data_IF_721089381740
#
_entry.id   IF_721089381740
#
_cell.length_a   1.000
_cell.length_b   1.000
_cell.length_c   1.000
_cell.angle_alpha   90.00
_cell.angle_beta   90.00
_cell.angle_gamma   90.00
#
_symmetry.space_group_name_H-M   'P 1'
#
loop_
_entity.id
_entity.type
_entity.pdbx_description
1 polymer ?
#
# COMPACT_ATOMS: atom_id res chain seq x y z
N UNK A 1 13.53 -8.92 -7.71
CA UNK A 1 12.65 -8.13 -7.32
C UNK A 1 12.56 -7.40 -6.23
N UNK A 2 12.35 -5.87 -6.01
CA UNK A 2 12.21 -5.49 -4.72
C UNK A 2 11.03 -4.70 -4.35
N UNK A 3 10.17 -4.54 -3.28
CA UNK A 3 9.03 -3.69 -3.29
C UNK A 3 9.49 -2.15 -3.17
N UNK A 4 8.85 -1.11 -4.63
CA UNK A 4 9.20 -0.86 -4.75
C UNK A 4 7.97 0.66 -3.69
N UNK A 5 6.78 0.47 -4.50
CA UNK A 5 6.02 1.76 -4.27
C UNK A 5 4.68 1.18 -3.93
N UNK A 6 3.26 1.74 -3.42
CA UNK A 6 1.59 1.71 -3.92
C UNK A 6 1.32 2.51 -4.57
N UNK A 7 0.79 1.96 -5.65
CA UNK A 7 -0.57 2.47 -6.11
C UNK A 7 -1.53 2.62 -5.44
N UNK A 8 -2.54 3.64 -5.48
CA UNK A 8 -3.59 4.06 -4.84
C UNK A 8 -4.90 5.08 -6.27
N UNK A 9 -5.51 4.32 -6.55
CA UNK A 9 -6.79 5.02 -7.01
C UNK A 9 -7.61 5.09 -6.43
N UNK A 10 -8.22 6.60 -6.89
CA UNK A 10 -9.31 7.56 -6.62
C UNK A 10 -9.96 7.92 -7.02
N UNK A 11 -11.18 8.39 -7.07
CA UNK A 11 -12.57 8.98 -7.85
C UNK A 11 -11.58 10.51 -7.97
N UNK A 12 -11.56 10.78 -9.51
CA UNK A 12 -11.17 12.24 -10.34
C UNK A 12 -11.78 13.48 -9.19
N UNK A 13 -12.76 13.64 -8.89
CA UNK A 13 -13.06 14.48 -8.15
C UNK A 13 -12.68 14.68 -6.59
N UNK A 14 -12.18 13.70 -6.48
CA UNK A 14 -11.17 13.34 -4.74
C UNK A 14 -10.07 13.68 -4.99
N UNK A 15 -9.06 13.34 -6.36
CA UNK A 15 -7.80 13.71 -6.62
C UNK A 15 -6.75 14.60 -5.45
N UNK A 16 -7.44 15.90 -5.85
CA UNK A 16 -6.88 17.21 -5.34
C UNK A 16 -6.91 17.01 -3.81
N UNK A 17 -8.33 16.45 -2.99
CA UNK A 17 -8.31 16.35 -1.71
C UNK A 17 -7.72 15.29 -1.18
N UNK A 18 -7.68 14.00 -2.05
CA UNK A 18 -6.63 12.67 -1.40
C UNK A 18 -5.16 13.45 -1.50
N UNK A 19 -5.00 14.03 -2.45
CA UNK A 19 -3.71 14.60 -2.50
C UNK A 19 -3.13 15.63 -1.16
N UNK A 20 -4.11 16.46 -0.70
CA UNK A 20 -3.78 17.30 0.24
C UNK A 20 -4.00 16.77 1.73
N UNK A 21 -4.77 15.93 1.44
CA UNK A 21 -4.71 15.18 3.24
C UNK A 21 -3.62 14.22 2.88
N UNK A 22 -2.94 13.61 2.49
CA UNK A 22 -1.91 12.95 2.34
C UNK A 22 -0.51 14.14 2.28
N UNK A 23 -0.29 14.92 1.41
CA UNK A 23 0.54 16.05 1.83
C UNK A 23 0.45 16.56 3.01
N UNK A 24 -0.91 17.54 3.19
CA UNK A 24 -0.66 18.73 4.51
C UNK A 24 -0.62 17.81 5.55
N UNK A 25 -1.89 17.03 6.17
CA UNK A 25 -1.60 16.49 6.85
C UNK A 25 -1.09 14.86 7.27
N UNK A 26 -0.74 14.37 6.38
CA UNK A 26 0.48 13.43 7.06
C UNK A 26 1.62 13.24 6.56
N UNK A 27 1.94 14.83 5.65
CA UNK A 27 3.49 15.42 6.10
C UNK A 27 4.08 14.79 4.41
N UNK A 28 3.25 13.26 4.13
CA UNK A 28 4.03 13.17 2.10
C UNK A 28 4.49 14.23 1.43
N UNK A 29 5.68 13.83 1.00
CA UNK A 29 6.53 14.64 0.14
C UNK A 29 5.51 14.21 -1.77
N UNK A 30 5.41 15.71 -1.72
CA UNK A 30 4.86 15.85 -3.38
C UNK A 30 6.10 15.80 -4.11
N UNK A 31 5.94 14.67 -5.27
CA UNK A 31 6.96 14.91 -6.75
C UNK A 31 6.32 15.25 -7.42
N UNK A 32 6.41 14.47 -8.94
CA UNK A 32 5.97 14.58 -10.05
C UNK A 32 4.35 14.61 -10.02
N UNK A 33 3.91 15.46 -10.58
CA UNK A 33 1.97 15.26 -10.48
C UNK A 33 1.86 16.19 -12.21
N UNK A 34 0.89 15.24 -12.13
CA UNK A 34 0.18 15.51 -13.51
C UNK A 34 -1.94 16.08 -12.83
N UNK A 35 -2.93 16.83 -13.47
CA UNK A 35 -3.85 16.82 -13.44
C UNK A 35 -4.57 15.57 -12.83
N UNK A 36 -4.22 14.23 -13.04
CA UNK A 36 -4.64 12.92 -12.53
C UNK A 36 -3.94 11.81 -11.78
N UNK A 37 -3.17 12.30 -11.66
CA UNK A 37 -1.46 11.57 -11.56
C UNK A 37 -0.70 12.05 -10.52
N UNK A 38 -0.41 11.79 -9.21
CA UNK A 38 1.06 12.61 -8.77
C UNK A 38 1.84 11.34 -7.52
N UNK A 39 3.26 11.79 -7.50
CA UNK A 39 3.75 10.99 -6.60
C UNK A 39 4.09 11.15 -5.73
N UNK A 40 4.06 10.40 -4.26
CA UNK A 40 4.50 10.92 -2.83
C UNK A 40 5.24 9.82 -2.38
N UNK A 41 6.02 11.07 -1.73
CA UNK A 41 7.01 10.17 -0.68
C UNK A 41 6.62 10.16 0.89
N UNK A 42 6.67 9.02 1.37
CA UNK A 42 7.47 8.94 2.59
C UNK A 42 9.08 8.36 2.88
N UNK A 43 9.42 8.08 4.12
CA UNK A 43 10.55 8.24 4.21
C UNK A 43 11.21 6.62 3.87
N UNK A 44 10.10 5.83 3.75
CA UNK A 44 10.65 4.50 3.57
C UNK A 44 9.54 3.62 2.42
N UNK A 45 8.43 5.05 1.64
CA UNK A 45 7.58 3.88 0.60
C UNK A 45 7.23 5.32 -0.10
N UNK A 46 7.19 4.92 -1.65
CA UNK A 46 7.11 5.38 -2.57
C UNK A 46 4.91 5.71 -3.32
N UNK A 47 4.62 6.56 -3.10
CA UNK A 47 2.80 6.36 -3.92
C UNK A 47 2.53 7.09 -4.40
N UNK A 48 2.36 5.97 -5.68
CA UNK A 48 1.52 6.52 -6.95
C UNK A 48 0.03 7.01 -6.85
N UNK A 49 -0.65 8.22 -6.56
CA UNK A 49 -1.87 8.58 -6.37
C UNK A 49 -2.56 8.78 -7.87
N UNK A 50 -3.50 8.07 -8.11
CA UNK A 50 -4.05 8.07 -9.49
C UNK A 50 -5.69 8.68 -9.64
N UNK A 51 -5.69 9.54 -9.87
CA UNK A 51 -7.51 9.77 -9.98
C UNK A 51 -8.64 9.29 -11.21
N UNK A 52 -7.97 8.85 -11.91
CA UNK A 52 -8.66 7.62 -12.75
C UNK A 52 -9.69 6.33 -11.82
N UNK A 53 -9.63 6.66 -10.73
CA UNK A 53 -9.65 5.00 -9.92
C UNK A 53 -11.41 5.08 -9.73
N UNK A 54 -11.66 3.93 -9.43
CA UNK A 54 -13.31 3.63 -9.09
C UNK A 54 -13.49 3.94 -7.78
N UNK A 55 -14.79 4.40 -7.41
CA UNK A 55 -15.35 4.76 -5.89
C UNK A 55 -14.76 3.20 -5.26
N UNK A 56 -14.26 3.18 -3.98
CA UNK A 56 -14.18 2.01 -3.20
C UNK A 56 -15.31 2.31 -1.95
N UNK A 57 -16.26 1.93 -1.78
CA UNK A 57 -17.55 2.05 -1.31
C UNK A 57 -17.22 1.04 0.56
N UNK A 58 -17.64 1.81 1.25
CA UNK A 58 -17.76 1.36 2.90
C UNK A 58 -17.61 0.15 2.84
N UNK A 59 -18.32 -1.20 2.08
CA UNK A 59 -19.11 -2.11 2.38
C UNK A 59 -18.01 -2.82 1.50
N UNK A 60 -16.85 -2.78 0.47
CA UNK A 60 -16.12 -3.42 -0.07
C UNK A 60 -14.59 -3.13 0.96
N UNK A 61 -14.24 -4.75 1.08
CA UNK A 61 -12.87 -5.31 1.30
C UNK A 61 -11.90 -4.66 0.55
N UNK A 62 -11.00 -3.61 1.20
CA UNK A 62 -9.85 -3.39 0.54
C UNK A 62 -8.83 -4.12 0.62
N UNK A 63 -7.74 -4.97 -0.09
CA UNK A 63 -7.03 -5.19 0.03
C UNK A 63 -6.09 -5.10 0.77
N UNK A 64 -5.56 -3.82 0.49
CA UNK A 64 -4.15 -3.61 0.96
C UNK A 64 -4.48 -2.25 1.81
N UNK A 65 -4.13 -2.16 3.21
CA UNK A 65 -4.15 -0.98 3.96
C UNK A 65 -3.32 -0.76 4.58
N UNK A 66 -2.27 0.89 3.98
CA UNK A 66 -1.46 1.67 4.74
C UNK A 66 -1.54 2.12 5.80
N UNK A 67 0.06 1.87 6.74
CA UNK A 67 -0.21 2.03 8.32
C UNK A 67 0.20 3.13 8.21
N UNK A 68 0.00 4.58 8.67
CA UNK A 68 1.32 5.49 8.72
C UNK A 68 2.06 5.29 10.30
N UNK A 69 2.86 5.59 10.43
CA UNK A 69 3.44 5.68 12.20
C UNK A 69 2.84 6.98 12.49
N UNK A 70 2.85 6.98 13.66
CA UNK A 70 2.78 8.04 14.80
C UNK A 70 3.45 7.86 15.85
N UNK A 71 3.67 9.06 16.92
CA UNK A 71 4.23 9.00 18.23
C UNK A 71 3.45 9.08 19.08
N UNK A 72 2.06 9.66 18.98
CA UNK A 72 0.59 9.77 19.47
C UNK A 72 -0.07 9.82 18.85
N UNK A 73 -1.20 8.59 19.18
CA UNK A 73 -2.23 8.35 18.34
C UNK A 73 -3.45 9.29 18.47
N UNK A 74 -3.95 9.30 19.68
CA UNK A 74 -4.70 9.92 20.62
C UNK A 74 -4.48 11.76 20.23
N UNK A 75 -3.53 12.50 19.89
CA UNK A 75 -2.91 14.02 19.70
C UNK A 75 -3.22 13.96 18.12
N UNK A 76 -3.06 12.76 17.21
CA UNK A 76 -2.99 12.82 15.79
C UNK A 76 -4.46 13.18 15.82
N UNK A 77 -4.92 11.75 15.98
CA UNK A 77 -6.77 11.94 15.69
C UNK A 77 -7.47 13.12 16.32
N UNK A 78 -6.71 14.12 17.70
CA UNK A 78 -7.28 15.30 17.63
C UNK A 78 -7.09 16.08 17.00
N UNK A 79 -6.23 16.20 16.44
CA UNK A 79 -5.84 17.38 15.21
C UNK A 79 -6.57 17.07 14.00
N UNK A 80 -6.77 15.76 13.51
CA UNK A 80 -7.88 15.24 12.41
C UNK A 80 -9.28 15.69 12.69
N UNK A 81 -9.52 15.15 13.80
CA UNK A 81 -10.91 15.62 14.54
C UNK A 81 -11.71 17.29 14.15
N UNK A 82 -10.34 18.47 14.61
CA UNK A 82 -10.55 19.66 14.45
C UNK A 82 -10.10 20.29 12.91
N UNK A 83 -9.88 19.78 12.16
CA UNK A 83 -9.47 20.51 10.54
C UNK A 83 -10.36 19.93 10.02
N UNK A 84 -10.73 21.06 9.49
CA UNK A 84 -12.80 20.87 8.52
C UNK A 84 -12.39 20.37 7.28
N UNK A 85 -11.37 20.16 6.91
CA UNK A 85 -11.13 19.89 5.56
C UNK A 85 -10.92 17.92 5.67
N UNK A 86 -10.94 17.30 6.53
CA UNK A 86 -11.41 16.12 7.10
C UNK A 86 -12.20 15.58 7.34
N UNK A 87 -13.02 15.59 6.08
CA UNK A 87 -14.42 14.80 6.61
C UNK A 87 -14.01 13.07 6.40
N UNK A 88 -13.18 12.79 7.27
CA UNK A 88 -12.65 11.29 7.94
C UNK A 88 -13.56 10.35 8.53
N UNK A 89 -14.41 9.27 8.09
CA UNK A 89 -14.99 8.39 8.75
C UNK A 89 -13.60 7.52 9.60
N UNK A 90 -13.54 7.48 11.13
CA UNK A 90 -12.69 7.22 12.57
C UNK A 90 -13.14 6.38 12.74
N UNK A 91 -12.69 4.90 12.68
CA UNK A 91 -13.11 3.72 13.42
C UNK A 91 -13.10 3.66 14.54
N UNK A 92 -13.02 2.76 16.21
CA UNK A 92 -12.65 2.14 16.96
C UNK A 92 -11.09 2.40 16.84
N UNK A 93 -10.59 2.53 18.12
CA UNK A 93 -9.50 1.92 17.87
C UNK A 93 -9.24 0.26 18.43
N UNK A 94 -7.98 -0.36 17.35
CA UNK A 94 -7.80 -1.65 17.39
C UNK A 94 -6.38 -1.91 18.01
N UNK A 95 -5.94 -3.05 18.92
CA UNK A 95 -4.60 -3.38 18.72
C UNK A 95 -4.30 -4.25 17.90
N UNK A 96 -3.17 -4.06 17.12
CA UNK A 96 -2.66 -4.95 16.25
C UNK A 96 -1.57 -5.62 16.78
N UNK A 97 -0.51 -6.51 16.21
CA UNK A 97 0.59 -6.99 15.90
C UNK A 97 1.63 -6.13 16.16
N UNK A 98 1.76 -4.49 15.87
CA UNK A 98 2.55 -3.82 16.03
C UNK A 98 2.19 -2.63 16.61
N UNK A 99 0.98 -2.66 17.17
CA UNK A 99 0.60 -1.61 18.36
C UNK A 99 -0.74 -1.00 18.45
N UNK A 100 -1.12 -0.02 18.70
CA UNK A 100 -2.65 0.84 18.31
C UNK A 100 -2.65 0.98 17.50
N UNK A 101 -3.80 0.90 16.70
CA UNK A 101 -4.57 1.60 15.74
C UNK A 101 -5.30 1.93 15.75
N UNK A 102 -5.66 2.45 14.64
CA UNK A 102 -7.24 3.46 13.90
C UNK A 102 -7.51 3.67 12.92
N UNK A 103 -8.47 3.14 12.28
CA UNK A 103 -8.08 2.95 10.76
C UNK A 103 -9.04 4.49 10.51
N UNK A 104 -8.39 5.50 9.70
CA UNK A 104 -9.70 6.35 8.87
C UNK A 104 -10.05 5.75 6.96
N UNK A 105 -11.13 6.48 6.82
CA UNK A 105 -11.56 6.93 5.27
C UNK A 105 -11.30 8.38 4.73
N UNK A 106 -9.72 8.04 3.73
CA UNK A 106 -9.98 9.35 2.99
C UNK A 106 -10.72 9.56 2.32
N UNK A 107 -10.96 10.56 1.71
CA UNK A 107 -11.70 11.34 0.25
C UNK A 107 -11.76 10.27 -0.87
N UNK A 108 -12.44 9.93 -1.36
CA UNK A 108 -12.43 8.42 -2.27
C UNK A 108 -12.41 7.15 -1.58
N UNK A 109 -12.71 7.15 -0.58
CA UNK A 109 -12.97 5.64 -0.43
C UNK A 109 -11.80 5.20 0.72
N UNK A 110 -10.75 4.90 0.00
CA UNK A 110 -9.51 4.50 0.67
C UNK A 110 -9.46 4.47 2.31
N UNK A 111 -9.52 3.39 2.59
CA UNK A 111 -8.59 3.36 3.75
C UNK A 111 -7.72 3.16 4.35
N UNK A 112 -6.76 4.37 5.41
CA UNK A 112 -5.79 3.94 5.67
C UNK A 112 -5.95 3.75 7.17
N UNK A 113 -4.70 3.67 7.95
CA UNK A 113 -4.35 3.44 9.60
C UNK A 113 -3.49 4.63 9.93
N UNK A 114 -3.58 4.98 10.95
CA UNK A 114 -2.46 5.56 11.97
C UNK A 114 -2.25 4.79 12.83
N UNK A 115 -0.59 4.53 12.96
CA UNK A 115 -0.10 3.26 14.05
C UNK A 115 0.89 3.94 15.11
N UNK A 116 0.43 3.67 16.10
CA UNK A 116 1.46 4.13 17.24
C UNK A 116 1.83 2.36 17.91
N UNK A 117 3.06 2.50 17.82
CA UNK A 117 4.26 1.38 17.46
C UNK A 117 4.71 0.94 18.81
N UNK A 118 5.13 -0.43 19.99
CA UNK A 118 5.29 -0.75 21.11
C UNK A 118 6.84 -0.04 21.51
N UNK A 119 7.50 -0.44 20.29
CA UNK A 119 8.99 -0.30 20.78
C UNK A 119 10.15 0.83 19.68
N UNK A 120 8.81 1.83 19.01
CA UNK A 120 9.77 2.75 18.66
C UNK A 120 9.66 3.86 19.42
N UNK A 121 11.28 4.27 19.68
CA UNK A 121 11.95 5.66 20.05
C UNK A 121 11.44 7.04 19.21
N UNK A 122 11.06 8.36 20.05
CA UNK A 122 10.62 9.09 19.29
C UNK A 122 11.52 9.72 17.78
N UNK A 123 11.76 9.52 16.82
CA UNK A 123 11.80 10.13 16.13
C UNK A 123 11.76 11.65 15.43
N UNK A 124 12.45 12.76 15.34
CA UNK A 124 12.05 14.17 16.01
C UNK A 124 11.35 14.76 14.73
N UNK A 125 10.11 15.79 15.33
CA UNK A 125 9.58 16.80 14.27
C UNK A 125 10.42 17.21 13.43
N UNK A 126 9.85 17.19 11.72
CA UNK A 126 10.70 16.93 10.36
C UNK A 126 10.66 16.24 9.20
N UNK A 127 10.77 14.96 9.92
CA UNK A 127 11.00 14.05 8.73
C UNK A 127 9.97 13.44 8.09
N UNK A 128 10.13 13.31 6.77
CA UNK A 128 8.76 12.71 6.24
C UNK A 128 8.32 11.53 7.23
N UNK A 129 6.79 11.40 6.87
CA UNK A 129 6.04 10.10 7.36
C UNK A 129 6.74 9.06 6.99
N UNK A 130 6.89 7.86 8.23
CA UNK A 130 6.96 6.32 7.97
C UNK A 130 5.58 5.97 8.05
N UNK A 131 5.49 5.17 6.56
CA UNK A 131 4.44 4.03 6.53
C UNK A 131 5.13 2.71 6.96
N UNK A 132 4.84 3.05 8.53
CA UNK A 132 5.21 1.60 9.50
C UNK A 132 4.88 0.44 8.82
N UNK A 133 3.70 -0.14 8.20
CA UNK A 133 2.83 -1.21 7.75
C UNK A 133 2.32 -1.34 6.52
N UNK A 134 2.04 -2.39 6.05
CA UNK A 134 0.43 -2.35 4.73
C UNK A 134 0.48 -3.94 5.73
N UNK A 135 -0.96 -3.61 5.79
CA UNK A 135 -1.96 -4.82 6.43
C UNK A 135 -2.67 -5.09 4.71
N UNK A 136 -2.64 -6.49 4.76
CA UNK A 136 -2.72 -7.38 3.36
C UNK A 136 -3.58 -8.20 3.88
N UNK A 137 -5.33 -7.86 3.52
CA UNK A 137 -6.14 -8.56 3.83
C UNK A 137 -6.57 -9.56 3.10
N UNK A 138 -6.17 -11.02 3.46
CA UNK A 138 -6.00 -11.66 2.54
C UNK A 138 -7.19 -13.35 2.82
N UNK A 139 -7.96 -13.51 1.86
CA UNK A 139 -8.82 -15.02 1.64
C UNK A 139 -7.66 -16.52 2.23
N UNK A 140 -6.18 -16.38 1.89
CA UNK A 140 -5.94 -17.60 2.06
C UNK A 140 -4.73 -17.45 2.32
N UNK A 141 -3.70 -16.60 3.69
CA UNK A 141 -2.82 -16.22 4.53
C UNK A 141 -1.95 -17.19 4.01
N UNK A 142 -2.19 -18.40 4.41
CA UNK A 142 -0.71 -19.51 3.94
C UNK A 142 -0.18 -19.15 2.51
N UNK A 143 -1.18 -19.55 1.86
CA UNK A 143 -0.82 -19.05 0.12
C UNK A 143 -0.36 -17.91 -0.04
N UNK A 144 -0.98 -16.96 0.50
CA UNK A 144 -0.12 -15.46 0.24
C UNK A 144 1.14 -15.69 0.68
N UNK A 145 1.06 -16.41 1.78
CA UNK A 145 2.34 -16.18 2.62
C UNK A 145 3.72 -16.63 1.85
N UNK A 146 3.67 -18.00 1.79
CA UNK A 146 4.38 -18.74 0.61
C UNK A 146 4.49 -18.08 -0.84
N UNK A 147 3.96 -16.84 -1.40
CA UNK A 147 3.98 -16.66 -2.51
C UNK A 147 5.00 -15.45 -1.90
N UNK A 148 4.58 -14.71 -0.95
CA UNK A 148 5.23 -13.49 -0.64
C UNK A 148 7.34 -13.99 0.07
N UNK A 149 7.13 -14.84 0.40
CA UNK A 149 8.51 -15.80 1.11
C UNK A 149 9.18 -16.59 -0.43
N UNK A 150 8.36 -17.34 -1.27
CA UNK A 150 9.17 -18.19 -1.75
C UNK A 150 9.07 -17.51 -3.47
N UNK A 151 8.43 -16.58 -3.99
CA UNK A 151 8.26 -15.53 -4.83
C UNK A 151 9.19 -14.28 -4.51
N UNK A 152 9.21 -13.56 -3.49
CA UNK A 152 8.68 -12.08 -3.90
C UNK A 152 10.12 -12.22 -2.66
N UNK A 153 11.13 -13.14 -1.98
CA UNK A 153 11.99 -13.31 -0.98
C UNK A 153 12.20 -12.19 -0.09
N UNK A 154 10.56 -12.25 0.55
CA UNK A 154 10.39 -11.76 1.84
C UNK A 154 10.63 -12.37 3.13
N UNK A 155 10.95 -12.24 4.41
CA UNK A 155 11.46 -12.94 5.13
C UNK A 155 10.15 -12.52 6.44
N UNK A 156 10.23 -14.03 7.20
CA UNK A 156 9.10 -14.04 7.80
C UNK A 156 9.58 -13.36 9.32
N UNK A 157 9.19 -12.72 9.99
CA UNK A 157 8.96 -12.02 11.27
C UNK A 157 7.94 -12.60 12.46
N UNK A 158 8.05 -13.30 12.43
CA UNK A 158 6.84 -13.81 13.92
C UNK A 158 7.03 -12.93 14.93
N UNK A 159 6.04 -12.39 15.35
CA UNK A 159 6.02 -11.36 16.29
C UNK A 159 5.04 -12.45 17.47
N UNK A 160 5.16 -11.62 18.82
CA UNK A 160 5.39 -12.44 19.88
C UNK A 160 3.79 -12.89 20.46
N UNK A 161 2.80 -12.58 19.33
CA UNK A 161 1.54 -12.75 19.28
C UNK A 161 1.04 -13.73 18.42
N UNK A 162 1.63 -14.45 17.27
CA UNK A 162 1.65 -15.43 16.52
C UNK A 162 1.22 -14.61 15.49
N UNK A 163 1.39 -13.72 15.39
CA UNK A 163 0.94 -13.03 14.10
C UNK A 163 2.03 -12.98 12.76
N UNK A 164 1.47 -13.00 11.45
CA UNK A 164 2.56 -13.45 10.59
C UNK A 164 2.99 -11.85 9.95
N UNK A 165 4.30 -11.12 10.39
CA UNK A 165 4.60 -10.07 9.82
C UNK A 165 5.37 -10.48 8.81
N UNK A 166 5.59 -10.05 7.83
CA UNK A 166 6.67 -10.26 6.60
C UNK A 166 7.68 -8.81 6.23
N UNK A 167 8.74 -9.11 5.85
CA UNK A 167 9.36 -7.83 5.47
C UNK A 167 10.70 -7.94 4.52
N UNK A 168 10.79 -7.06 3.67
CA UNK A 168 11.84 -7.13 2.43
C UNK A 168 13.32 -6.80 2.80
N UNK A 169 12.86 -5.81 3.01
CA UNK A 169 14.45 -5.71 3.58
C UNK A 169 13.89 -4.41 4.86
N UNK A 170 14.97 -3.68 6.18
CA UNK A 170 14.53 -3.45 6.54
C UNK A 170 14.00 -1.81 7.12
N UNK A 171 14.14 -1.17 5.70
CA UNK A 171 14.41 0.09 5.37
C UNK A 171 12.71 -0.05 4.66
N UNK A 172 11.92 -0.60 4.19
CA UNK A 172 10.64 -1.06 3.86
C UNK A 172 9.63 -1.15 4.91
N UNK A 173 8.39 -0.94 4.62
CA UNK A 173 7.52 -1.07 5.58
C UNK A 173 7.50 -2.68 5.39
N UNK A 174 6.58 -2.86 6.39
CA UNK A 174 6.59 -4.62 7.20
C UNK A 174 5.07 -4.77 6.19
N UNK A 175 4.94 -6.15 6.01
CA UNK A 175 3.32 -6.87 5.72
C UNK A 175 3.44 -7.42 6.64
N UNK A 176 1.94 -6.97 7.27
CA UNK A 176 1.19 -7.63 7.96
C UNK A 176 0.17 -8.21 7.17
N UNK A 177 -0.36 -9.83 7.61
CA UNK A 177 -1.28 -10.47 6.85
C UNK A 177 -2.35 -10.44 7.86
N UNK A 178 -3.39 -10.12 7.33
CA UNK A 178 -4.44 -10.86 8.38
C UNK A 178 -5.50 -11.31 7.51
N UNK A 179 -6.23 -12.49 8.16
CA UNK A 179 -7.54 -13.48 7.68
C UNK A 179 -8.64 -12.35 7.30
N UNK A 180 -9.18 -12.30 6.22
CA UNK A 180 -10.34 -11.75 5.59
C UNK A 180 -11.29 -12.92 5.38
N UNK A 181 -12.65 -12.89 5.40
CA UNK A 181 -13.97 -13.56 4.87
C UNK A 181 -13.51 -13.68 3.74
N UNK A 182 -13.79 -14.71 3.02
CA UNK A 182 -13.84 -14.82 1.20
C UNK A 182 -14.88 -14.35 0.83
N UNK A 183 -14.72 -13.00 0.16
CA UNK A 183 -14.81 -12.41 -1.20
C UNK A 183 -14.16 -11.15 -1.94
N UNK A 184 -13.14 -11.38 -1.98
CA UNK A 184 -12.44 -10.05 -2.48
C UNK A 184 -12.81 -10.49 -4.30
N UNK A 185 -13.75 -10.23 -4.39
CA UNK A 185 -14.11 -9.99 -6.08
C UNK A 185 -12.79 -9.72 -7.19
N UNK A 186 -12.56 -10.86 -7.67
CA UNK A 186 -11.54 -10.59 -8.89
C UNK A 186 -11.53 -9.35 -9.17
N UNK A 187 -11.07 -8.45 -9.21
CA UNK A 187 -11.06 -7.21 -10.12
C UNK A 187 -10.40 -7.65 -11.71
N UNK A 188 -11.66 -7.76 -12.16
CA UNK A 188 -11.88 -7.96 -13.66
C UNK A 188 -10.93 -7.24 -14.43
N UNK A 189 -10.45 -5.64 -14.09
CA UNK A 189 -9.85 -5.16 -14.98
C UNK A 189 -9.21 -4.18 -14.42
N UNK A 190 -7.85 -4.66 -14.13
CA UNK A 190 -6.48 -3.97 -14.42
C UNK A 190 -6.39 -2.44 -14.08
N UNK A 191 -7.42 -1.62 -14.65
CA UNK A 191 -6.77 -0.32 -14.38
C UNK A 191 -7.98 0.73 -13.44
N UNK A 192 -8.56 -0.37 -12.85
CA UNK A 192 -9.95 0.21 -11.23
C UNK A 192 -9.39 -0.65 -10.17
N UNK A 193 -8.59 -1.20 -10.35
CA UNK A 193 -8.18 -1.46 -8.17
C UNK A 193 -8.03 -0.48 -7.87
N UNK A 194 -8.15 -0.26 -6.76
CA UNK A 194 -8.54 0.88 -5.76
C UNK A 194 -6.84 0.72 -5.48
N UNK A 195 -5.84 -0.39 -4.79
CA UNK A 195 -4.67 -0.48 -4.45
C UNK A 195 -3.81 -1.63 -5.27
N UNK A 196 -2.84 -1.22 -6.01
CA UNK A 196 -1.61 -2.54 -6.36
C UNK A 196 -0.52 -2.17 -5.87
N UNK A 197 0.65 -2.96 -5.64
CA UNK A 197 1.72 -3.25 -5.03
C UNK A 197 2.74 -3.32 -6.46
N UNK A 198 4.04 -2.54 -6.15
CA UNK A 198 4.93 -2.53 -7.35
C UNK A 198 6.41 -2.82 -6.45
N UNK A 199 6.50 -3.60 -7.61
CA UNK A 199 8.00 -4.39 -7.09
C UNK A 199 9.03 -3.75 -8.35
N UNK A 200 9.93 -2.99 -8.04
CA UNK A 200 10.73 -3.55 -9.21
C UNK A 200 12.36 -4.47 -9.16
N UNK A 201 12.46 -4.30 -10.65
CA UNK A 201 13.79 -5.37 -10.70
C UNK A 201 14.72 -4.90 -11.89
N UNK A 202 15.78 -5.63 -11.98
CA UNK A 202 16.92 -5.06 -13.15
C UNK A 202 16.53 -6.07 -14.53
N UNK A 203 15.60 -7.00 -14.18
CA UNK A 203 15.22 -7.92 -15.40
C UNK A 203 13.57 -8.09 -15.44
N UNK A 204 12.90 -7.94 -15.90
CA UNK A 204 10.95 -7.61 -15.88
C UNK A 204 11.27 -9.19 -17.04
N UNK A 205 11.90 -9.52 -17.77
CA UNK A 205 11.41 -10.85 -18.41
C UNK A 205 12.02 -12.06 -17.74
N UNK A 206 13.05 -12.29 -16.69
CA UNK A 206 13.47 -12.89 -15.67
C UNK A 206 12.33 -13.03 -14.91
N UNK A 207 12.00 -12.02 -14.04
CA UNK A 207 10.84 -11.84 -12.65
C UNK A 207 9.84 -12.29 -12.95
N UNK A 208 9.21 -11.68 -14.19
CA UNK A 208 7.60 -11.74 -14.83
C UNK A 208 7.64 -14.02 -15.20
N UNK A 209 8.66 -14.34 -15.67
CA UNK A 209 8.62 -15.61 -15.99
C UNK A 209 8.58 -16.78 -14.99
N UNK A 210 9.19 -16.14 -13.54
CA UNK A 210 9.19 -16.30 -12.69
C UNK A 210 7.32 -16.62 -11.75
N UNK A 211 6.94 -15.76 -11.60
CA UNK A 211 5.67 -15.28 -11.40
C UNK A 211 4.95 -15.90 -12.26
N UNK A 212 5.12 -16.01 -13.38
CA UNK A 212 3.81 -17.66 -14.55
C UNK A 212 4.27 -18.49 -14.15
N UNK A 213 5.66 -19.07 -12.82
CA UNK A 213 5.69 -20.28 -13.30
C UNK A 213 5.15 -20.56 -11.89
N UNK A 214 5.28 -19.43 -10.39
CA UNK A 214 4.36 -19.74 -9.75
C UNK A 214 2.44 -19.51 -9.83
N UNK A 215 2.25 -19.61 -11.03
CA UNK A 215 0.99 -20.00 -11.30
C UNK A 215 0.06 -18.43 -11.22
N UNK A 216 1.04 -17.71 -11.74
CA UNK A 216 0.22 -16.27 -11.24
C UNK A 216 -0.19 -15.85 -12.34
N UNK A 217 -1.78 -15.42 -12.47
CA UNK A 217 -2.19 -15.05 -13.70
C UNK A 217 -1.71 -13.60 -14.56
N UNK A 218 -1.15 -13.67 -15.48
CA UNK A 218 -0.99 -12.51 -16.72
C UNK A 218 -2.13 -11.85 -16.73
N UNK A 219 -2.10 -10.30 -16.06
CA UNK A 219 -3.04 -9.08 -16.68
C UNK A 219 -2.55 -8.88 -17.88
N UNK A 220 -1.41 -8.28 -17.67
CA UNK A 220 -0.46 -7.85 -18.97
C UNK A 220 -0.02 -8.09 -19.52
N UNK A 221 0.53 -8.14 -20.80
CA UNK A 221 1.89 -8.21 -21.46
C UNK A 221 3.04 -6.96 -21.14
N UNK A 222 4.18 -7.39 -20.93
CA UNK A 222 5.24 -6.58 -21.15
C UNK A 222 5.35 -5.31 -22.03
N UNK A 223 5.04 -4.06 -21.26
CA UNK A 223 4.72 -2.64 -21.85
C UNK A 223 6.03 -2.31 -21.35
N UNK A 224 6.23 -1.51 -22.61
CA UNK A 224 7.49 -0.39 -22.66
C UNK A 224 6.73 0.79 -22.77
N UNK A 225 7.33 1.93 -21.60
CA UNK A 225 6.24 3.36 -21.72
C UNK A 225 7.34 4.19 -22.41
N UNK A 226 6.56 5.52 -22.59
CA UNK A 226 7.41 6.26 -23.16
C UNK A 226 8.52 7.32 -22.25
N UNK A 227 8.47 6.67 -20.60
CA UNK A 227 9.20 7.40 -20.07
C UNK A 227 10.37 6.32 -19.41
N UNK A 228 10.24 5.49 -20.82
CA UNK A 228 11.98 4.68 -20.87
C UNK A 228 11.99 3.49 -20.34
N UNK A 229 11.16 2.87 -19.27
CA UNK A 229 10.82 1.59 -18.42
C UNK A 229 10.08 0.91 -18.79
N UNK A 230 9.88 -0.50 -18.58
CA UNK A 230 8.73 -1.62 -19.16
C UNK A 230 8.29 -2.01 -17.90
N UNK A 231 7.26 -2.50 -18.10
CA UNK A 231 6.47 -3.23 -16.77
C UNK A 231 5.71 -4.62 -17.48
N UNK A 232 5.31 -5.32 -16.10
CA UNK A 232 4.54 -6.09 -16.35
C UNK A 232 3.43 -6.15 -15.29
N UNK A 233 2.20 -6.68 -15.39
CA UNK A 233 1.32 -6.47 -14.51
C UNK A 233 0.70 -7.98 -14.42
N UNK A 234 0.57 -8.91 -13.14
CA UNK A 234 0.00 -9.91 -12.90
C UNK A 234 -0.92 -9.87 -12.06
N UNK A 235 -0.97 -11.10 -11.07
CA UNK A 235 -2.46 -10.93 -10.07
C UNK A 235 -1.62 -12.21 -9.05
N UNK A 236 -1.87 -11.26 -7.97
CA UNK A 236 -1.07 -12.34 -6.55
C UNK A 236 -2.13 -13.26 -6.10
N UNK A 237 -2.16 -14.20 -5.14
CA UNK A 237 -2.78 -15.39 -4.60
C UNK A 237 -4.18 -14.84 -4.04
N UNK A 238 -4.35 -13.13 -4.08
CA UNK A 238 -5.86 -13.00 -3.79
C UNK A 238 -6.33 -12.19 -4.83
N UNK A 239 -5.75 -12.43 -5.62
CA UNK A 239 -6.34 -11.80 -7.24
C UNK A 239 -6.40 -9.99 -6.98
N UNK A 240 -5.34 -9.54 -6.43
CA UNK A 240 -4.92 -7.92 -6.67
C UNK A 240 -3.85 -7.94 -7.52
N UNK A 241 -3.85 -6.72 -8.48
CA UNK A 241 -2.59 -6.87 -9.47
C UNK A 241 -1.99 -6.43 -8.45
N UNK A 242 -0.71 -7.06 -9.10
CA UNK A 242 0.83 -6.39 -8.84
C UNK A 242 1.38 -6.30 -10.13
N UNK A 243 2.30 -5.04 -10.07
CA UNK A 243 3.33 -4.41 -11.11
C UNK A 243 4.79 -5.38 -10.77
N UNK A 244 5.30 -5.74 -11.84
CA UNK A 244 7.00 -5.88 -12.06
C UNK A 244 7.30 -4.94 -12.69
N UNK A 245 7.98 -3.83 -12.37
CA UNK A 245 8.71 -2.72 -13.44
C UNK A 245 10.05 -3.04 -13.18
N UNK A 246 10.35 -2.28 -14.28
CA UNK A 246 11.95 -2.16 -15.02
C UNK A 246 11.93 -0.44 -15.07
N UNK A 247 12.93 -0.26 -14.33
CA UNK A 247 13.14 1.45 -13.97
C UNK A 247 14.42 1.85 -15.50
N UNK A 248 14.42 3.22 -16.37
CA UNK A 248 15.45 3.00 -17.23
C UNK A 248 17.01 3.09 -16.47
N UNK A 249 17.87 2.45 -17.21
CA UNK A 249 19.51 3.06 -16.42
C UNK A 249 19.61 4.03 -16.72
N UNK A 250 20.00 5.01 -15.54
CA UNK A 250 20.10 6.09 -15.54
C UNK A 250 22.23 6.32 -15.83
#
# INVERSE_FOLDING_TARGET
MNFDFLGINVPQVHFDLALDVLSRIFGFGVGDRTDNWAFLHAANLKVELFGDGPYVPADRHQSVIPMIRTHDLNRTLDHLHRDPAVNTTLTAEHLTPLGRATYLRLPGGATWALLEEVDHAHDSTGAPPTVAALELRCAHPAQYLSFLTETLDFQVRVNSAGHVVVQQHPDRPRLLLEAAPERLTPVKYRTQAPFYLSFSTTDVDRDSRVLLRAGRPLVSPRTTHAWGGTDVILLDPNNDPIQVVQYPTT
#
